data_IF_993164983874
#
_entry.id   IF_993164983874
#
_cell.length_a   1.000
_cell.length_b   1.000
_cell.length_c   1.000
_cell.angle_alpha   90.00
_cell.angle_beta   90.00
_cell.angle_gamma   90.00
#
_symmetry.space_group_name_H-M   'P 1'
#
loop_
_entity.id
_entity.type
_entity.pdbx_description
1 polymer ?
#
# COMPACT_ATOMS: atom_id res chain seq x y z
N UNK A 1 -43.88 46.32 -1.01
CA UNK A 1 -43.61 45.27 -0.41
C UNK A 1 -44.07 43.77 -0.84
N UNK A 2 -43.06 43.53 -1.86
CA UNK A 2 -42.97 42.10 -2.76
C UNK A 2 -41.91 41.22 -2.49
N UNK A 3 -42.37 40.33 -1.87
CA UNK A 3 -41.73 39.24 -1.69
C UNK A 3 -41.98 38.05 -3.00
N UNK A 4 -40.09 37.72 -3.44
CA UNK A 4 -40.03 36.55 -4.54
C UNK A 4 -39.25 35.88 -4.03
N UNK A 5 -39.85 34.29 -4.03
CA UNK A 5 -39.88 33.48 -3.78
C UNK A 5 -39.05 32.71 -4.51
N UNK A 6 -37.66 32.26 -4.28
CA UNK A 6 -36.82 31.56 -5.43
C UNK A 6 -37.11 30.24 -4.82
N UNK A 7 -37.43 29.17 -5.84
CA UNK A 7 -37.50 28.07 -6.14
C UNK A 7 -35.95 27.21 -5.62
N UNK A 8 -35.92 26.53 -4.68
CA UNK A 8 -34.81 25.86 -4.71
C UNK A 8 -34.72 24.16 -5.63
N UNK A 9 -33.69 24.46 -6.81
CA UNK A 9 -33.64 22.93 -7.61
C UNK A 9 -33.21 22.01 -6.88
N UNK A 10 -34.10 21.09 -6.52
CA UNK A 10 -33.35 19.79 -6.67
C UNK A 10 -32.29 18.82 -7.62
N UNK A 11 -31.32 18.88 -7.44
CA UNK A 11 -30.39 18.05 -8.38
C UNK A 11 -30.51 16.86 -7.56
N UNK A 12 -30.94 15.91 -8.66
CA UNK A 12 -30.35 14.26 -8.89
C UNK A 12 -29.05 13.70 -8.54
N UNK A 13 -28.60 13.57 -7.58
CA UNK A 13 -27.48 12.86 -7.28
C UNK A 13 -27.39 11.24 -8.26
N UNK A 14 -26.91 11.42 -9.43
CA UNK A 14 -26.12 10.17 -10.25
C UNK A 14 -25.21 9.64 -9.32
N UNK A 15 -25.72 8.03 -9.33
CA UNK A 15 -25.39 7.15 -8.27
C UNK A 15 -23.41 7.07 -8.85
N UNK A 16 -22.78 7.25 -8.53
CA UNK A 16 -21.57 7.22 -8.64
C UNK A 16 -21.24 5.37 -8.47
N UNK A 17 -20.69 4.60 -9.74
CA UNK A 17 -20.42 3.50 -9.87
C UNK A 17 -19.47 3.18 -9.09
N UNK A 18 -19.31 2.52 -8.19
CA UNK A 18 -18.12 2.37 -7.58
C UNK A 18 -16.77 1.52 -8.18
N UNK A 19 -16.05 1.51 -9.02
CA UNK A 19 -15.16 0.97 -9.56
C UNK A 19 -14.68 0.19 -8.81
N UNK A 20 -14.15 -1.01 -8.73
CA UNK A 20 -13.26 -1.95 -7.90
C UNK A 20 -11.82 -0.94 -8.24
N UNK A 21 -11.19 -0.69 -6.94
CA UNK A 21 -9.79 0.26 -6.74
C UNK A 21 -8.75 -1.01 -6.94
N UNK A 22 -8.07 -1.60 -7.76
CA UNK A 22 -7.04 -2.67 -7.41
C UNK A 22 -5.76 -2.37 -6.42
N UNK A 23 -6.15 -3.04 -5.50
CA UNK A 23 -5.05 -2.61 -4.54
C UNK A 23 -3.61 -2.90 -4.45
N UNK A 24 -2.67 -1.96 -4.98
CA UNK A 24 -1.79 -1.67 -4.64
C UNK A 24 -0.41 -2.04 -4.29
N UNK A 25 -0.70 -3.55 -2.87
CA UNK A 25 -0.08 -4.23 -2.71
C UNK A 25 0.48 -5.45 -2.92
N UNK A 26 1.64 -5.06 -3.26
CA UNK A 26 2.56 -6.60 -3.66
C UNK A 26 2.40 -6.88 -4.78
N UNK A 27 2.75 -6.36 -5.61
CA UNK A 27 3.78 -7.22 -7.04
C UNK A 27 5.16 -7.18 -6.32
N UNK A 28 5.49 -8.65 -5.91
CA UNK A 28 6.62 -8.62 -5.93
C UNK A 28 7.50 -9.18 -6.82
N UNK A 29 8.10 -8.32 -7.54
CA UNK A 29 9.04 -8.50 -8.76
C UNK A 29 9.67 -9.34 -8.63
N UNK A 30 9.52 -10.59 -9.35
CA UNK A 30 10.43 -11.58 -9.63
C UNK A 30 11.70 -11.58 -10.46
N UNK A 31 12.64 -10.88 -9.88
CA UNK A 31 13.92 -10.76 -10.83
C UNK A 31 14.32 -12.19 -11.25
N UNK A 32 13.91 -13.08 -11.83
CA UNK A 32 14.36 -13.96 -12.46
C UNK A 32 13.60 -13.84 -14.18
N UNK A 33 13.25 -13.21 -14.44
CA UNK A 33 12.91 -13.33 -15.96
C UNK A 33 13.97 -12.27 -16.96
N UNK A 34 14.63 -12.84 -17.51
CA UNK A 34 15.82 -12.42 -18.45
C UNK A 34 15.24 -10.89 -18.58
N UNK A 35 15.72 -9.97 -18.33
CA UNK A 35 15.37 -8.71 -19.43
C UNK A 35 15.69 -8.98 -21.07
N UNK A 36 14.53 -9.05 -21.64
CA UNK A 36 15.34 -9.32 -23.15
C UNK A 36 15.98 -8.07 -23.67
N UNK A 37 16.85 -8.32 -24.30
CA UNK A 37 18.60 -7.36 -24.60
C UNK A 37 17.46 -6.18 -25.94
N UNK A 38 17.71 -5.11 -25.51
CA UNK A 38 17.28 -4.19 -26.49
C UNK A 38 17.71 -4.59 -28.10
N UNK A 39 16.91 -5.36 -28.78
CA UNK A 39 17.36 -5.53 -30.35
C UNK A 39 17.86 -4.40 -31.37
N UNK A 40 17.42 -3.23 -30.95
CA UNK A 40 17.69 -2.53 -31.57
C UNK A 40 19.12 -1.51 -31.26
N UNK A 41 19.59 -1.23 -29.85
CA UNK A 41 20.76 -1.18 -29.15
C UNK A 41 21.95 -2.17 -29.98
N UNK A 42 21.58 -3.47 -29.43
CA UNK A 42 22.20 -4.30 -30.12
C UNK A 42 22.84 -4.80 -31.70
N UNK A 43 21.91 -3.80 -32.52
CA UNK A 43 21.94 -3.63 -34.02
C UNK A 43 22.84 -2.16 -34.15
N UNK A 44 22.57 -1.15 -33.93
CA UNK A 44 23.37 -0.17 -33.75
C UNK A 44 24.74 0.27 -33.82
N UNK A 45 25.38 -0.45 -32.63
CA UNK A 45 26.60 -0.40 -31.85
C UNK A 45 27.30 -1.41 -32.15
N UNK A 46 26.95 -2.40 -32.73
CA UNK A 46 27.60 -3.83 -33.12
C UNK A 46 28.68 -4.82 -31.73
N UNK A 47 28.64 -5.78 -31.83
CA UNK A 47 28.76 -6.50 -30.59
C UNK A 47 29.98 -5.91 -29.66
N UNK A 48 31.02 -5.16 -30.38
CA UNK A 48 31.90 -4.77 -29.29
C UNK A 48 31.70 -3.87 -29.12
N UNK A 49 30.93 -2.57 -29.30
CA UNK A 49 30.69 -1.36 -28.35
C UNK A 49 29.60 -2.02 -27.11
N UNK A 50 28.65 -3.46 -27.24
CA UNK A 50 27.83 -3.18 -26.64
C UNK A 50 28.34 -3.91 -25.19
N UNK A 51 29.37 -4.23 -24.87
CA UNK A 51 29.99 -4.91 -23.61
C UNK A 51 30.30 -3.76 -22.61
N UNK A 52 29.76 -2.31 -22.89
CA UNK A 52 29.79 -1.46 -22.15
C UNK A 52 28.52 -0.36 -21.81
N UNK A 53 27.92 -0.86 -22.57
CA UNK A 53 26.81 -0.21 -22.55
C UNK A 53 25.54 -0.28 -21.40
N UNK A 54 25.92 0.35 -20.35
CA UNK A 54 25.11 -0.04 -18.77
C UNK A 54 23.57 0.00 -19.49
N UNK A 55 22.71 -0.76 -18.69
CA UNK A 55 21.21 -1.08 -18.73
C UNK A 55 20.75 0.83 -18.78
N UNK A 56 20.93 1.47 -18.01
CA UNK A 56 20.71 2.73 -17.88
C UNK A 56 20.64 4.03 -18.85
N UNK A 57 22.48 3.08 -19.63
CA UNK A 57 22.75 4.11 -21.10
C UNK A 57 21.78 3.68 -22.17
N UNK A 58 21.64 2.32 -22.38
CA UNK A 58 20.70 1.56 -23.37
C UNK A 58 19.28 2.48 -22.80
N UNK A 59 18.62 2.49 -21.98
CA UNK A 59 17.19 3.46 -21.85
C UNK A 59 17.22 5.06 -22.61
N UNK A 60 18.66 5.33 -22.20
CA UNK A 60 18.31 6.85 -22.90
C UNK A 60 18.81 7.08 -24.11
N UNK A 61 19.54 6.22 -24.64
CA UNK A 61 20.10 6.43 -26.21
C UNK A 61 19.05 6.09 -26.81
N UNK A 62 18.01 4.96 -26.61
CA UNK A 62 16.72 4.02 -27.02
C UNK A 62 15.77 5.12 -27.81
N UNK A 63 15.65 5.35 -28.90
CA UNK A 63 14.82 6.46 -29.52
C UNK A 63 13.71 5.85 -29.96
N UNK A 64 13.28 4.43 -29.92
CA UNK A 64 12.36 3.57 -30.33
C UNK A 64 11.07 3.26 -29.14
N UNK A 65 9.65 4.09 -29.43
CA UNK A 65 8.94 4.32 -28.36
C UNK A 65 8.64 3.09 -27.82
N UNK A 66 8.04 1.88 -28.91
CA UNK A 66 8.29 0.29 -28.62
C UNK A 66 9.33 -0.50 -28.84
N UNK A 67 10.18 -0.17 -27.94
CA UNK A 67 11.46 -1.05 -28.04
C UNK A 67 10.37 -2.31 -26.96
N UNK A 68 10.60 -3.17 -26.68
CA UNK A 68 9.84 -4.16 -25.79
C UNK A 68 11.15 -4.26 -24.65
N UNK A 69 12.64 -4.55 -24.95
CA UNK A 69 13.12 -4.47 -23.55
C UNK A 69 13.71 -3.21 -23.23
N UNK A 70 12.36 -2.31 -23.43
CA UNK A 70 12.51 -0.77 -22.32
C UNK A 70 10.82 -0.49 -21.90
N UNK A 71 10.06 -1.48 -22.15
CA UNK A 71 8.77 -1.13 -21.99
C UNK A 71 8.30 -0.77 -20.82
N UNK A 72 8.47 -1.98 -20.04
CA UNK A 72 8.20 -1.60 -18.32
C UNK A 72 9.32 -0.09 -17.63
N UNK A 73 10.59 -0.32 -18.20
CA UNK A 73 11.13 1.05 -17.72
C UNK A 73 10.88 2.24 -18.19
N UNK A 74 9.90 2.52 -19.25
CA UNK A 74 9.55 3.53 -19.99
C UNK A 74 8.00 3.72 -19.17
N UNK A 75 7.52 2.60 -18.74
CA UNK A 75 5.77 2.55 -18.35
C UNK A 75 5.67 3.41 -17.06
N UNK A 76 7.40 2.94 -16.55
CA UNK A 76 7.54 3.39 -14.85
C UNK A 76 8.13 4.84 -15.22
N UNK A 77 9.10 5.33 -16.23
CA UNK A 77 9.02 6.98 -15.98
C UNK A 77 7.98 7.66 -16.21
N UNK A 78 6.94 7.37 -17.00
CA UNK A 78 5.65 7.65 -17.41
C UNK A 78 4.89 8.16 -16.22
N UNK A 79 4.74 7.12 -15.35
CA UNK A 79 4.08 6.94 -14.34
C UNK A 79 4.81 7.96 -13.10
N UNK A 80 5.90 8.27 -13.05
CA UNK A 80 7.00 8.60 -12.23
C UNK A 80 6.73 9.92 -12.72
N UNK A 81 6.69 10.54 -14.12
CA UNK A 81 6.46 12.11 -14.68
C UNK A 81 5.21 12.05 -14.50
N UNK A 82 3.82 11.87 -14.21
CA UNK A 82 2.56 11.43 -14.35
C UNK A 82 2.30 12.05 -12.34
N UNK A 83 3.19 11.57 -11.88
CA UNK A 83 3.55 11.51 -10.39
C UNK A 83 4.31 13.36 -9.98
N UNK A 84 4.99 13.22 -10.79
CA UNK A 84 5.56 14.67 -10.72
C UNK A 84 4.87 15.91 -11.21
N UNK A 85 4.09 15.68 -12.38
CA UNK A 85 3.12 16.73 -12.65
C UNK A 85 1.99 16.85 -12.24
N UNK A 86 1.70 15.91 -11.33
CA UNK A 86 0.34 16.48 -10.59
C UNK A 86 -0.44 15.69 -11.01
N UNK A 87 -0.14 15.25 -12.07
CA UNK A 87 -1.69 14.25 -13.12
C UNK A 87 -2.27 12.84 -12.54
N UNK A 88 -1.08 12.31 -11.54
CA UNK A 88 -1.51 10.65 -11.32
C UNK A 88 -2.80 11.25 -10.72
N UNK A 89 -3.66 9.56 -10.75
CA UNK A 89 -5.00 9.50 -9.82
C UNK A 89 -4.52 9.85 -7.97
N UNK A 90 -3.38 9.53 -7.52
CA UNK A 90 -3.27 9.68 -6.28
C UNK A 90 -3.18 11.26 -6.04
N UNK A 91 -2.74 11.79 -6.82
CA UNK A 91 -2.55 12.97 -6.46
C UNK A 91 -3.82 14.40 -6.41
N UNK A 92 -4.74 13.68 -7.33
CA UNK A 92 -6.17 13.76 -7.50
C UNK A 92 -6.85 13.32 -6.39
N UNK A 93 -6.44 12.35 -5.59
CA UNK A 93 -7.21 12.03 -4.50
C UNK A 93 -6.67 12.70 -3.63
N UNK A 94 -5.83 13.14 -3.43
CA UNK A 94 -4.93 13.86 -2.31
C UNK A 94 -4.91 15.52 -2.52
N UNK A 95 -5.70 16.15 -3.87
CA UNK A 95 -6.73 17.25 -3.88
C UNK A 95 -7.86 17.03 -3.40
N UNK A 96 -8.32 16.33 -3.59
CA UNK A 96 -9.78 16.13 -3.20
C UNK A 96 -10.03 16.29 -1.89
N UNK A 97 -8.97 15.23 -1.25
CA UNK A 97 -8.91 15.09 0.33
C UNK A 97 -8.39 16.59 0.84
N UNK A 98 -7.68 16.82 0.40
CA UNK A 98 -6.89 18.51 1.08
C UNK A 98 -8.24 19.86 0.65
N UNK A 99 -9.21 19.21 -0.58
CA UNK A 99 -10.11 20.53 -0.66
C UNK A 99 -11.11 20.26 0.63
N UNK A 100 -11.48 18.80 1.08
CA UNK A 100 -12.31 18.59 1.98
C UNK A 100 -11.46 19.25 3.64
N UNK A 101 -10.49 19.29 3.25
CA UNK A 101 -9.77 19.94 4.69
C UNK A 101 -10.18 21.31 4.92
N UNK A 102 -10.91 21.25 6.25
CA UNK A 102 -11.13 22.78 6.84
C UNK A 102 -9.90 23.78 6.63
N UNK A 103 -10.17 24.60 6.07
CA UNK A 103 -8.98 25.96 6.28
C UNK A 103 -8.76 26.41 7.14
N UNK A 104 -7.27 26.66 7.43
CA UNK A 104 -7.48 27.30 8.95
C UNK A 104 -7.52 28.79 9.11
N UNK A 105 -8.38 28.78 9.83
CA UNK A 105 -9.29 30.31 10.49
C UNK A 105 -10.53 30.59 10.45
N UNK A 106 -11.05 29.17 9.71
CA UNK A 106 -12.98 29.39 8.87
C UNK A 106 -14.12 28.63 9.77
N UNK A 107 -13.51 28.42 11.07
CA UNK A 107 -14.62 27.77 11.96
C UNK A 107 -14.25 27.57 13.52
N UNK A 108 -13.18 27.59 13.89
CA UNK A 108 -12.95 27.71 14.82
C UNK A 108 -11.76 28.30 15.37
N UNK A 109 -11.59 29.47 15.81
CA UNK A 109 -10.63 30.18 16.02
C UNK A 109 -9.82 29.81 17.87
N UNK A 110 -10.19 29.16 18.45
CA UNK A 110 -9.36 28.84 19.69
C UNK A 110 -8.52 27.47 19.81
N UNK A 111 -7.02 28.76 19.99
CA UNK A 111 -5.65 28.30 19.94
C UNK A 111 -5.60 26.52 20.90
N UNK A 112 -6.10 26.69 21.50
CA UNK A 112 -6.89 25.26 22.28
C UNK A 112 -7.00 23.93 21.39
N UNK A 113 -7.28 23.98 20.01
CA UNK A 113 -7.85 23.09 19.42
C UNK A 113 -7.21 23.14 17.90
N UNK A 114 -6.49 21.97 18.06
CA UNK A 114 -6.01 21.72 16.55
C UNK A 114 -6.55 20.51 15.87
N UNK A 115 -6.83 20.83 14.43
CA UNK A 115 -7.44 19.57 13.84
C UNK A 115 -6.29 18.91 12.89
N UNK A 116 -5.72 17.46 13.11
CA UNK A 116 -4.91 16.94 12.64
C UNK A 116 -5.93 15.88 11.80
N UNK A 117 -6.50 16.12 10.70
CA UNK A 117 -7.09 15.23 10.06
C UNK A 117 -8.81 14.86 10.38
N UNK A 118 -8.93 13.40 11.18
CA UNK A 118 -10.07 13.22 11.88
C UNK A 118 -9.92 13.14 13.31
N UNK A 119 -8.63 13.44 13.78
CA UNK A 119 -8.08 13.50 15.17
C UNK A 119 -8.20 14.86 15.60
N UNK A 120 -8.58 15.33 16.55
CA UNK A 120 -8.98 16.98 17.53
C UNK A 120 -7.59 16.68 18.65
N UNK A 121 -6.64 17.57 18.21
CA UNK A 121 -5.61 17.80 19.46
C UNK A 121 -6.23 18.75 20.43
N UNK A 122 -6.39 18.50 21.89
CA UNK A 122 -6.84 19.86 22.68
C UNK A 122 -5.38 20.24 23.49
N UNK A 123 -5.00 20.90 23.87
CA UNK A 123 -3.74 21.54 24.52
C UNK A 123 -3.78 21.30 25.77
N UNK A 124 -5.07 21.80 26.50
CA UNK A 124 -5.19 21.99 27.52
C UNK A 124 -6.97 21.35 28.19
N UNK A 125 -6.83 20.26 28.42
CA UNK A 125 -8.01 19.63 29.34
C UNK A 125 -9.03 20.75 30.40
N UNK A 126 -8.06 21.57 30.95
CA UNK A 126 -9.00 22.35 31.92
C UNK A 126 -9.44 23.22 31.27
N UNK A 127 -9.10 24.10 30.15
CA UNK A 127 -9.93 25.05 28.91
C UNK A 127 -10.94 24.22 28.67
N UNK A 128 -10.58 23.31 27.71
CA UNK A 128 -11.68 22.29 27.36
C UNK A 128 -12.90 21.67 28.50
N UNK A 129 -12.63 21.40 29.55
CA UNK A 129 -13.47 21.59 30.39
C UNK A 129 -14.45 22.86 31.31
N UNK A 130 -13.89 24.35 30.91
CA UNK A 130 -14.12 25.54 31.15
C UNK A 130 -16.07 25.74 30.36
N UNK A 131 -15.64 25.38 29.13
CA UNK A 131 -16.10 25.78 27.84
C UNK A 131 -17.37 24.31 27.74
N UNK A 132 -18.61 24.46 28.19
CA UNK A 132 -19.62 24.02 28.33
C UNK A 132 -20.09 23.05 26.95
N UNK A 133 -20.16 23.69 25.64
CA UNK A 133 -20.67 24.24 24.44
C UNK A 133 -19.45 23.29 23.86
N UNK A 134 -17.88 23.15 24.09
CA UNK A 134 -17.03 22.09 23.24
C UNK A 134 -17.42 20.64 23.81
N UNK A 135 -17.26 20.41 25.50
CA UNK A 135 -17.53 19.24 26.00
C UNK A 135 -18.81 18.74 25.64
N UNK A 136 -20.22 19.69 25.02
CA UNK A 136 -21.34 18.69 24.28
C UNK A 136 -20.96 18.25 23.21
N UNK A 137 -20.41 19.48 22.60
CA UNK A 137 -20.21 18.88 20.76
C UNK A 137 -19.22 17.66 20.69
N UNK A 138 -17.75 17.30 21.85
CA UNK A 138 -17.36 16.02 21.90
C UNK A 138 -18.10 15.52 22.31
N UNK A 139 -18.82 15.00 23.42
CA UNK A 139 -20.11 14.12 23.62
C UNK A 139 -20.87 13.81 22.87
N UNK A 140 -21.51 15.23 21.82
CA UNK A 140 -22.08 14.60 21.07
C UNK A 140 -21.52 13.69 19.21
N UNK A 141 -20.85 14.21 19.52
CA UNK A 141 -19.97 13.71 17.74
C UNK A 141 -19.32 12.20 18.65
N UNK A 142 -18.84 11.93 19.77
CA UNK A 142 -18.68 10.82 20.41
C UNK A 142 -19.40 9.81 20.38
N UNK A 143 -20.68 10.10 20.63
CA UNK A 143 -21.87 9.11 20.42
C UNK A 143 -22.25 8.91 19.36
N UNK A 144 -22.38 9.59 18.18
CA UNK A 144 -22.75 9.85 16.69
C UNK A 144 -21.52 8.51 16.13
N UNK A 145 -20.20 8.88 16.43
CA UNK A 145 -19.43 7.92 15.97
C UNK A 145 -19.80 6.70 16.51
N UNK A 146 -20.28 6.30 17.62
CA UNK A 146 -20.56 5.13 18.13
C UNK A 146 -21.51 4.39 17.62
N UNK A 147 -22.65 5.15 17.25
CA UNK A 147 -23.75 4.58 16.62
C UNK A 147 -23.35 4.00 15.07
N UNK A 148 -22.28 4.87 14.86
CA UNK A 148 -21.69 4.64 13.51
C UNK A 148 -21.05 3.31 13.05
N UNK A 149 -20.33 3.17 14.03
CA UNK A 149 -19.82 1.68 14.60
C UNK A 149 -20.26 0.60 14.81
N UNK A 150 -21.23 0.96 15.86
CA UNK A 150 -22.43 -0.58 16.02
C UNK A 150 -22.82 -0.76 14.60
N UNK A 151 -23.44 0.14 14.02
CA UNK A 151 -24.29 -0.14 12.68
C UNK A 151 -23.05 -0.87 11.69
N UNK A 152 -21.84 0.00 11.35
CA UNK A 152 -21.02 -0.91 10.68
C UNK A 152 -20.33 -2.28 10.66
N UNK A 153 -20.86 -2.38 12.26
CA UNK A 153 -20.60 -3.74 12.99
C UNK A 153 -21.79 -4.79 12.34
N UNK A 154 -22.72 -4.27 13.18
CA UNK A 154 -24.17 -4.90 12.47
C UNK A 154 -24.09 -5.13 10.78
N UNK A 155 -23.36 -4.56 10.02
CA UNK A 155 -23.54 -4.45 8.53
C UNK A 155 -22.52 -5.86 8.47
N UNK A 156 -21.64 -5.63 8.89
CA UNK A 156 -20.34 -6.81 8.53
C UNK A 156 -20.58 -7.88 9.72
N UNK A 157 -21.09 -8.00 10.64
CA UNK A 157 -21.15 -9.54 11.57
C UNK A 157 -22.14 -10.37 10.80
N UNK A 158 -23.34 -9.69 9.84
CA UNK A 158 -24.17 -10.42 8.71
C UNK A 158 -23.07 -11.48 7.93
N UNK A 159 -21.81 -10.85 7.62
CA UNK A 159 -20.89 -11.65 6.50
C UNK A 159 -19.53 -11.99 7.36
N UNK A 160 -19.68 -12.14 8.28
CA UNK A 160 -18.38 -12.53 9.14
C UNK A 160 -18.06 -13.76 10.01
N UNK A 161 -19.18 -14.15 10.88
CA UNK A 161 -19.32 -14.97 11.38
C UNK A 161 -19.55 -16.37 10.86
N UNK A 162 -18.97 -17.27 10.04
CA UNK A 162 -18.84 -18.08 9.48
C UNK A 162 -17.44 -18.89 9.07
N UNK A 163 -16.43 -17.99 9.02
CA UNK A 163 -15.04 -18.49 7.95
C UNK A 163 -13.87 -18.29 8.69
N UNK A 164 -14.04 -17.00 9.46
CA UNK A 164 -12.65 -16.48 9.73
C UNK A 164 -11.84 -16.58 11.19
N UNK A 165 -12.54 -17.12 12.39
CA UNK A 165 -11.65 -17.10 13.58
C UNK A 165 -11.06 -18.39 13.68
N UNK A 166 -11.50 -19.67 13.02
CA UNK A 166 -10.11 -21.33 13.01
C UNK A 166 -9.68 -20.98 12.39
N UNK A 167 -9.47 -20.62 11.12
CA UNK A 167 -8.44 -20.90 9.80
C UNK A 167 -7.42 -20.02 10.48
N UNK A 168 -7.65 -18.49 10.93
CA UNK A 168 -6.55 -17.53 10.85
C UNK A 168 -5.57 -17.61 12.22
N UNK A 169 -6.27 -18.36 13.32
CA UNK A 169 -5.19 -19.06 14.37
C UNK A 169 -4.34 -20.16 14.53
N UNK A 170 -4.61 -20.85 13.29
CA UNK A 170 -3.73 -22.21 12.74
C UNK A 170 -2.58 -21.66 11.73
N UNK A 171 -3.21 -20.62 10.56
CA UNK A 171 -1.68 -20.13 10.38
C UNK A 171 -0.85 -19.36 10.58
N UNK A 172 -0.93 -18.51 11.75
CA UNK A 172 -0.02 -18.14 12.61
C UNK A 172 0.73 -18.76 13.39
N UNK A 173 0.00 -19.12 14.20
CA UNK A 173 0.74 -20.88 14.44
C UNK A 173 1.83 -21.54 13.55
N UNK A 174 1.33 -21.84 12.86
CA UNK A 174 2.49 -22.37 11.46
C UNK A 174 3.30 -21.44 11.23
N UNK A 175 3.06 -19.61 11.30
CA UNK A 175 4.19 -19.18 10.79
C UNK A 175 5.16 -19.41 11.70
N UNK A 176 4.73 -18.95 13.03
CA UNK A 176 5.76 -18.29 14.38
C UNK A 176 6.81 -19.97 14.05
N UNK A 177 6.42 -21.07 14.24
CA UNK A 177 6.39 -22.53 14.15
C UNK A 177 7.99 -22.41 13.36
N UNK A 178 7.32 -22.12 11.58
CA UNK A 178 8.17 -22.05 11.06
C UNK A 178 9.78 -20.95 11.01
N UNK A 179 9.15 -20.03 11.43
CA UNK A 179 10.23 -18.95 12.07
C UNK A 179 11.20 -19.44 13.27
N UNK A 180 11.14 -20.09 13.81
CA UNK A 180 11.64 -20.43 15.29
C UNK A 180 12.31 -21.97 14.55
N UNK A 181 11.99 -23.14 13.89
CA UNK A 181 12.70 -23.52 12.97
C UNK A 181 13.64 -23.15 11.86
N UNK A 182 13.47 -22.15 11.52
CA UNK A 182 14.17 -21.72 11.00
C UNK A 182 15.66 -21.03 11.57
N UNK A 183 15.27 -20.56 12.66
CA UNK A 183 16.84 -19.59 13.59
C UNK A 183 16.74 -20.77 14.26
N UNK A 184 16.38 -21.93 14.49
CA UNK A 184 17.28 -23.13 15.78
C UNK A 184 18.42 -23.20 14.72
N UNK A 185 18.00 -23.64 13.09
CA UNK A 185 18.40 -25.00 12.39
C UNK A 185 19.41 -23.28 11.93
N UNK A 186 19.53 -22.29 11.86
CA UNK A 186 20.78 -21.21 11.46
C UNK A 186 21.70 -21.49 12.73
N UNK A 187 21.19 -21.09 13.96
CA UNK A 187 21.75 -21.59 15.32
C UNK A 187 22.71 -22.72 15.69
N UNK A 188 22.14 -23.80 14.95
CA UNK A 188 23.33 -25.06 14.78
C UNK A 188 24.48 -24.63 13.85
N UNK A 189 23.92 -24.70 12.56
CA UNK A 189 25.21 -24.26 11.64
C UNK A 189 25.95 -23.06 12.34
N UNK A 190 25.66 -22.11 12.72
CA UNK A 190 26.58 -21.36 13.50
C UNK A 190 27.72 -21.90 14.13
N UNK A 191 27.26 -23.16 15.08
CA UNK A 191 28.43 -23.51 15.46
C UNK A 191 29.07 -24.77 15.40
N UNK A 192 29.17 -25.09 13.97
CA UNK A 192 30.15 -25.66 13.64
C UNK A 192 30.11 -27.20 14.19
N UNK A 193 29.20 -27.94 14.83
CA UNK A 193 29.02 -28.94 14.58
C UNK A 193 28.23 -29.81 13.49
N UNK A 194 27.68 -28.93 12.71
CA UNK A 194 27.32 -29.70 11.42
C UNK A 194 28.08 -30.01 10.10
N UNK A 195 29.25 -30.87 11.18
CA UNK A 195 30.15 -31.92 10.07
C UNK A 195 28.64 -32.58 9.55
N UNK A 196 28.36 -33.01 7.95
CA UNK A 196 27.89 -33.72 7.05
C UNK A 196 28.49 -34.99 7.11
N UNK A 197 27.90 -36.30 8.09
CA UNK A 197 27.63 -37.39 7.91
C UNK A 197 27.17 -37.42 6.77
N UNK A 198 27.58 -37.66 5.54
CA UNK A 198 27.41 -38.52 4.33
C UNK A 198 27.51 -39.88 4.50
N UNK A 199 26.19 -40.60 4.89
CA UNK A 199 26.64 -42.05 5.26
C UNK A 199 26.70 -42.50 3.37
N UNK A 200 27.39 -42.07 3.42
CA UNK A 200 28.33 -43.39 2.06
C UNK A 200 28.65 -44.30 2.64
N UNK A 201 27.57 -45.09 3.11
CA UNK A 201 28.00 -46.50 3.01
C UNK A 201 27.75 -47.45 1.84
N UNK A 202 28.82 -47.27 0.80
CA UNK A 202 29.03 -48.16 -0.11
C UNK A 202 28.94 -49.71 0.50
N UNK A 203 27.80 -50.26 -0.30
CA UNK A 203 27.80 -51.81 -0.37
C UNK A 203 28.72 -52.52 -1.48
N UNK A 204 30.13 -52.92 -0.86
CA UNK A 204 30.97 -53.78 -1.76
C UNK A 204 31.72 -54.82 -1.20
N UNK A 205 31.42 -55.93 -0.71
CA UNK A 205 32.13 -57.19 -0.75
C UNK A 205 31.82 -58.23 -1.36
N UNK A 206 31.45 -58.32 -2.61
CA UNK A 206 31.40 -59.65 -3.63
C UNK A 206 32.61 -59.98 -3.09
N UNK A 207 33.17 -61.34 -2.87
CA UNK A 207 34.00 -62.44 -2.46
C UNK A 207 33.68 -63.93 -2.83
N UNK A 208 34.50 -64.13 -4.39
CA UNK A 208 34.05 -65.71 -4.47
C UNK A 208 34.81 -66.39 -3.86
N UNK A 209 34.33 -67.96 -3.53
CA UNK A 209 34.80 -68.86 -3.09
C UNK A 209 33.94 -69.99 -2.73
#
# INVERSE_FOLDING_TARGET
MSASAGGVSSGDKEGNPSTPVPDPTSTAIKDGESHGNCTTCHRKLGRATLLSCSQLACFKCCTDPDCVGHRDKRALAKKNDAILAGTSWINRMAAEKRALAVKPGTLFREPAVHFLGDTVLVWSLAEFFKVPKWREDAIRRSRKNRERMEKSEELSGRKKKRVRSVASKESRKKRAHRIMERLYQESLKERGDGEHISSDISEGVKSEG
#
